data_IF_696030379827
#
_entry.id   IF_696030379827
#
_cell.length_a   1.000
_cell.length_b   1.000
_cell.length_c   1.000
_cell.angle_alpha   90.00
_cell.angle_beta   90.00
_cell.angle_gamma   90.00
#
_symmetry.space_group_name_H-M   'P 1'
#
loop_
_entity.id
_entity.type
_entity.pdbx_description
1 polymer ?
#
# COMPACT_ATOMS: atom_id res chain seq x y z
N UNK A 1 5.57 25.53 -2.40
CA UNK A 1 4.81 24.49 -2.87
C UNK A 1 3.97 23.59 -1.78
N UNK A 2 2.38 23.71 -1.54
CA UNK A 2 2.06 22.95 -0.78
C UNK A 2 2.82 21.62 -0.75
N UNK A 3 3.24 21.25 0.63
CA UNK A 3 3.53 19.39 0.92
C UNK A 3 2.15 19.03 0.37
N UNK A 4 2.54 17.57 -0.08
CA UNK A 4 1.25 16.53 -0.28
C UNK A 4 0.74 16.70 1.15
N UNK A 5 -0.36 16.61 1.74
CA UNK A 5 -0.56 15.54 3.40
C UNK A 5 -0.08 14.29 3.44
N UNK A 6 -0.19 13.66 2.95
CA UNK A 6 -0.13 12.37 2.84
C UNK A 6 1.12 11.81 3.24
N UNK A 7 2.33 12.99 2.61
CA UNK A 7 4.01 12.89 2.20
C UNK A 7 4.18 12.82 3.88
N UNK A 8 3.58 14.37 4.46
CA UNK A 8 3.96 14.46 5.53
C UNK A 8 3.57 13.59 6.66
N UNK A 9 2.17 12.73 6.65
CA UNK A 9 2.01 11.86 7.79
C UNK A 9 3.11 10.80 7.72
N UNK A 10 3.66 10.02 6.01
CA UNK A 10 4.98 9.59 6.39
C UNK A 10 5.86 9.83 6.89
N UNK A 11 6.54 10.82 6.81
CA UNK A 11 7.64 11.69 7.18
C UNK A 11 7.21 11.39 8.26
N UNK A 12 6.04 11.58 9.02
CA UNK A 12 6.03 11.71 10.43
C UNK A 12 6.09 10.04 11.40
N UNK A 13 6.96 10.55 12.32
CA UNK A 13 7.00 9.14 12.71
C UNK A 13 7.70 7.66 12.18
N UNK A 14 8.77 8.13 11.42
CA UNK A 14 9.52 7.29 10.84
C UNK A 14 9.95 5.51 11.40
N UNK A 15 10.19 5.00 10.61
CA UNK A 15 10.09 3.61 11.41
C UNK A 15 11.76 3.95 11.68
N UNK A 16 12.17 3.82 12.81
CA UNK A 16 13.19 4.11 13.63
C UNK A 16 14.00 2.32 14.04
N UNK A 17 13.55 1.44 13.89
CA UNK A 17 13.47 0.10 14.20
C UNK A 17 13.04 -0.06 15.95
N UNK A 18 12.49 1.17 16.79
CA UNK A 18 12.26 1.04 18.05
C UNK A 18 10.63 1.34 18.38
N UNK A 19 10.23 2.09 17.36
CA UNK A 19 9.01 2.34 17.14
C UNK A 19 7.67 1.94 16.57
N UNK A 20 8.05 0.69 16.38
CA UNK A 20 6.94 0.02 16.02
C UNK A 20 5.65 0.57 15.24
N UNK A 21 5.06 0.49 16.92
CA UNK A 21 3.41 0.73 17.05
C UNK A 21 3.06 2.25 16.60
N UNK A 22 3.91 2.99 16.86
CA UNK A 22 3.88 4.68 16.50
C UNK A 22 3.69 4.62 15.12
N UNK A 23 5.03 4.32 14.19
CA UNK A 23 5.13 4.02 13.22
C UNK A 23 4.25 3.55 12.23
N UNK A 24 3.84 1.94 12.67
CA UNK A 24 3.09 1.57 11.72
C UNK A 24 1.44 2.45 11.80
N UNK A 25 1.16 3.26 12.43
CA UNK A 25 -0.27 3.72 12.62
C UNK A 25 -0.40 4.72 11.25
N UNK A 26 0.75 5.47 10.86
CA UNK A 26 1.03 6.36 10.06
C UNK A 26 1.12 6.25 8.21
N UNK A 27 2.03 4.67 7.79
CA UNK A 27 1.30 3.98 6.54
C UNK A 27 0.15 3.39 6.73
N UNK A 28 -0.58 3.09 7.48
CA UNK A 28 -1.97 2.27 7.66
C UNK A 28 -2.89 3.43 7.38
N UNK A 29 -2.70 4.74 7.79
CA UNK A 29 -3.87 6.31 7.53
C UNK A 29 -3.68 6.27 6.03
N UNK A 30 -2.34 6.69 5.43
CA UNK A 30 -2.13 6.54 4.08
C UNK A 30 -2.84 5.50 3.20
N UNK A 31 -2.50 4.40 3.30
CA UNK A 31 -3.26 3.19 2.61
C UNK A 31 -4.53 3.14 2.91
N UNK A 32 -5.03 3.64 4.11
CA UNK A 32 -6.97 3.43 3.92
C UNK A 32 -7.23 4.42 3.48
N UNK A 33 -6.67 5.82 3.43
CA UNK A 33 -6.82 6.85 2.46
C UNK A 33 -6.89 6.46 0.89
N UNK A 34 -5.82 6.04 0.57
CA UNK A 34 -5.28 5.41 -0.89
C UNK A 34 -6.53 4.28 -1.28
N UNK A 35 -7.29 3.65 -0.25
CA UNK A 35 -7.92 2.16 -0.39
C UNK A 35 -7.32 0.76 -0.68
N UNK A 36 -6.11 1.01 -0.18
CA UNK A 36 -4.92 0.12 -0.50
C UNK A 36 -4.76 -0.78 0.90
N UNK A 37 -5.26 -0.54 2.27
CA UNK A 37 -5.06 -1.58 3.19
C UNK A 37 -4.88 -2.98 2.81
N UNK A 38 -6.21 -3.77 2.36
CA UNK A 38 -6.52 -4.91 1.79
C UNK A 38 -5.47 -5.50 1.10
N UNK A 39 -4.49 -4.69 0.56
CA UNK A 39 -3.20 -5.34 0.42
C UNK A 39 -2.44 -5.89 1.46
N UNK A 40 -2.61 -5.08 2.73
CA UNK A 40 -1.97 -6.16 4.02
C UNK A 40 -2.36 -7.19 4.09
N UNK A 41 -3.86 -7.82 4.17
CA UNK A 41 -4.19 -8.56 4.43
C UNK A 41 -4.74 -9.58 3.66
N UNK A 42 -4.68 -9.81 2.47
CA UNK A 42 -4.88 -10.44 1.47
C UNK A 42 -3.99 -10.64 0.56
N UNK A 43 -4.12 -12.31 0.44
CA UNK A 43 -2.93 -12.72 -0.26
C UNK A 43 -2.95 -12.46 -2.24
N UNK A 44 -1.94 -12.44 -3.11
CA UNK A 44 -2.04 -12.30 -4.14
C UNK A 44 -2.82 -13.38 -4.62
N UNK A 45 -3.82 -12.86 -5.68
CA UNK A 45 -4.58 -13.59 -6.09
C UNK A 45 -3.87 -14.35 -7.45
N UNK A 46 -3.74 -15.48 -7.06
CA UNK A 46 -2.74 -16.16 -7.44
C UNK A 46 -3.20 -16.95 -8.96
N UNK A 47 -4.15 -16.83 -9.83
CA UNK A 47 -4.65 -16.84 -10.98
C UNK A 47 -5.60 -16.04 -11.32
N UNK A 48 -5.82 -15.67 -12.94
CA UNK A 48 -6.90 -14.66 -13.44
C UNK A 48 -8.20 -15.13 -13.68
N UNK A 49 -9.33 -14.85 -13.19
CA UNK A 49 -10.94 -15.64 -13.34
C UNK A 49 -10.85 -16.27 -14.30
N UNK A 50 -11.09 -17.70 -14.67
CA UNK A 50 -11.45 -17.78 -16.51
C UNK A 50 -12.70 -17.97 -16.27
N UNK A 51 -13.12 -16.12 -17.76
CA UNK A 51 -14.06 -16.22 -18.11
C UNK A 51 -14.15 -14.83 -18.29
N UNK A 52 -14.23 -14.76 -19.97
CA UNK A 52 -15.04 -12.96 -20.79
C UNK A 52 -16.39 -13.24 -20.43
N UNK A 53 -16.79 -12.58 -19.65
CA UNK A 53 -18.16 -12.76 -19.08
C UNK A 53 -18.10 -10.52 -19.10
N UNK A 54 -19.53 -10.33 -18.74
CA UNK A 54 -19.44 -9.39 -18.31
C UNK A 54 -18.59 -8.79 -16.44
N UNK A 55 -18.48 -10.38 -15.92
CA UNK A 55 -18.15 -10.14 -14.94
C UNK A 55 -16.54 -10.64 -14.48
N UNK A 56 -15.91 -11.04 -15.98
CA UNK A 56 -14.79 -11.55 -16.57
C UNK A 56 -13.97 -9.55 -17.04
N UNK A 57 -14.40 -8.55 -17.71
CA UNK A 57 -14.00 -7.45 -17.13
C UNK A 57 -14.08 -6.43 -15.90
N UNK A 58 -15.01 -7.11 -14.94
CA UNK A 58 -14.62 -6.44 -13.71
C UNK A 58 -13.90 -6.98 -12.90
N UNK A 59 -13.22 -8.37 -12.83
CA UNK A 59 -12.60 -9.65 -12.60
C UNK A 59 -11.12 -9.18 -13.01
N UNK A 60 -10.96 -8.72 -14.74
CA UNK A 60 -9.92 -8.36 -14.75
C UNK A 60 -9.32 -6.85 -14.20
N UNK A 61 -10.30 -5.68 -14.10
CA UNK A 61 -10.04 -4.43 -13.48
C UNK A 61 -9.12 -4.93 -12.28
N UNK A 62 -10.06 -6.00 -11.34
CA UNK A 62 -9.86 -6.13 -10.04
C UNK A 62 -8.29 -6.38 -9.72
N UNK A 63 -8.11 -7.38 -10.94
CA UNK A 63 -6.99 -8.26 -10.65
C UNK A 63 -5.55 -7.26 -11.00
N UNK A 64 -6.03 -6.61 -12.26
CA UNK A 64 -4.98 -5.36 -12.44
C UNK A 64 -5.08 -4.28 -11.47
N UNK A 65 -5.90 -3.83 -11.09
CA UNK A 65 -5.87 -3.20 -9.85
C UNK A 65 -5.20 -3.76 -8.26
N UNK A 66 -5.22 -5.03 -8.04
CA UNK A 66 -4.43 -5.43 -7.06
C UNK A 66 -3.32 -5.43 -7.30
N UNK A 67 -2.80 -5.40 -8.71
CA UNK A 67 -1.25 -5.63 -8.62
C UNK A 67 -0.86 -4.55 -8.57
N UNK A 68 -1.19 -3.40 -9.42
CA UNK A 68 -0.77 -2.17 -9.26
C UNK A 68 -0.82 -2.10 -8.04
N UNK A 69 -1.68 -1.87 -7.22
CA UNK A 69 -1.50 -1.60 -5.23
C UNK A 69 -0.45 -2.30 -4.78
N UNK A 70 -0.07 -3.42 -5.10
CA UNK A 70 0.72 -4.38 -4.63
C UNK A 70 1.90 -3.92 -4.84
N UNK A 71 2.07 -3.50 -6.12
CA UNK A 71 3.18 -2.16 -6.58
C UNK A 71 3.69 -1.36 -5.49
N UNK A 72 2.76 -0.84 -5.42
CA UNK A 72 2.56 0.47 -4.78
C UNK A 72 2.73 0.99 -2.94
N UNK A 73 2.41 -0.38 -2.04
CA UNK A 73 2.17 -0.47 -0.92
C UNK A 73 3.53 -0.56 -0.31
N UNK A 74 4.15 -1.74 -0.96
CA UNK A 74 5.87 -1.61 -0.52
C UNK A 74 6.33 -0.46 -0.72
N UNK A 75 6.36 0.62 -2.05
CA UNK A 75 6.97 1.76 -1.54
C UNK A 75 5.90 2.55 -0.43
N UNK A 76 5.09 2.40 -0.39
CA UNK A 76 5.21 3.25 0.91
C UNK A 76 5.35 3.21 2.07
N UNK A 77 5.77 1.61 2.15
CA UNK A 77 5.92 1.19 3.57
C UNK A 77 7.53 1.36 3.65
N UNK A 78 8.18 1.19 2.57
CA UNK A 78 9.84 1.68 2.51
C UNK A 78 9.92 3.16 3.25
N UNK A 79 9.14 3.95 1.84
CA UNK A 79 9.26 5.28 2.00
C UNK A 79 9.28 6.28 3.47
N UNK A 80 8.36 5.33 4.59
CA UNK A 80 8.12 5.63 5.51
C UNK A 80 8.77 4.96 6.78
N UNK A 81 10.23 4.43 6.20
CA UNK A 81 11.09 4.17 7.34
C UNK A 81 12.17 4.98 7.10
N UNK A 82 13.45 4.78 7.97
CA UNK A 82 14.61 6.01 8.04
C UNK A 82 15.73 5.08 6.77
N UNK A 83 16.44 6.12 6.76
CA UNK A 83 17.17 5.83 5.45
C UNK A 83 18.48 4.29 6.12
N UNK A 84 18.40 4.51 7.54
CA UNK A 84 19.18 3.84 7.72
C UNK A 84 18.75 1.98 8.38
N UNK A 85 16.71 2.13 8.20
CA UNK A 85 17.15 0.77 7.98
C UNK A 85 16.01 0.64 6.16
N UNK A 86 16.17 1.28 5.33
CA UNK A 86 15.73 0.84 3.90
C UNK A 86 16.98 0.49 3.32
N UNK A 87 17.83 0.01 3.78
CA UNK A 87 19.19 -0.81 3.89
C UNK A 87 18.73 -2.11 2.90
#
# INVERSE_FOLDING_TARGET
MSQNPLNVILEANKFDGTNYSNWLRNPRIVLDFEKQTYVLEKSLPQTLPKGFLPEGRLTFEKFTQWHEDNQKVPSIILSSMSNEIQK
#
